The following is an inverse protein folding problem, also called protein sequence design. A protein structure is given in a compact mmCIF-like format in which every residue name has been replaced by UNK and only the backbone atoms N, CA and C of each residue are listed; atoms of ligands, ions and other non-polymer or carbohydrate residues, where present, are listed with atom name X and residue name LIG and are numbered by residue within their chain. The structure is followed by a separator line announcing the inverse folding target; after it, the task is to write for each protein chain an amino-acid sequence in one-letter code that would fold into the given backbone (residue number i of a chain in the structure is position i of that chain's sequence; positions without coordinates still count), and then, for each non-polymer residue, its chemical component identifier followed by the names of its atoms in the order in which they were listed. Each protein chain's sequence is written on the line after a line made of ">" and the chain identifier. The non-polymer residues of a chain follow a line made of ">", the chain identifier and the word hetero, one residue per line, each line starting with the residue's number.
data_IF_531458531978
#
_entry.id   IF_531458531978
#
_cell.length_a   1.000
_cell.length_b   1.000
_cell.length_c   1.000
_cell.angle_alpha   90.00
_cell.angle_beta   90.00
_cell.angle_gamma   90.00
#
_symmetry.space_group_name_H-M   'P 1'
#
loop_
_entity.id
_entity.type
_entity.pdbx_description
1 polymer ?
#
# COMPACT_ATOMS: atom_id res chain seq x y z
N UNK A 1 -13.27 15.89 9.58
CA UNK A 1 -11.93 15.99 9.91
C UNK A 1 -11.04 16.76 9.09
N UNK A 2 -10.28 17.69 9.44
CA UNK A 2 -9.21 18.23 8.41
C UNK A 2 -7.96 17.79 9.04
N UNK A 3 -7.41 16.95 7.96
CA UNK A 3 -5.89 16.35 7.79
C UNK A 3 -5.66 16.37 6.90
N UNK A 4 -4.49 16.47 6.47
CA UNK A 4 -4.02 16.56 4.80
C UNK A 4 -3.93 15.00 4.30
N UNK A 5 -4.46 14.95 3.20
CA UNK A 5 -4.64 13.68 2.64
C UNK A 5 -3.79 13.77 1.53
N UNK A 6 -2.69 12.38 1.38
CA UNK A 6 -1.83 12.37 0.57
C UNK A 6 -2.29 12.07 -0.58
N UNK A 7 -1.77 12.74 -2.20
CA UNK A 7 -1.87 11.99 -3.10
C UNK A 7 -1.57 10.62 -3.89
N UNK A 8 -2.70 10.49 -4.81
CA UNK A 8 -2.38 9.45 -5.15
C UNK A 8 -1.67 9.23 -6.38
N UNK A 9 -0.97 10.32 -7.07
CA UNK A 9 -0.71 10.49 -8.38
C UNK A 9 -1.38 10.30 -9.67
N UNK A 10 -2.65 9.64 -10.02
CA UNK A 10 -3.63 9.43 -10.66
C UNK A 10 -4.88 9.46 -10.10
N UNK A 11 -6.27 9.83 -11.40
CA UNK A 11 -7.61 9.75 -10.26
C UNK A 11 -7.43 11.41 -9.56
N UNK A 12 -6.96 12.40 -9.46
CA UNK A 12 -6.79 13.34 -9.03
C UNK A 12 -6.78 14.81 -9.45
N UNK A 13 -7.16 15.70 -8.74
CA UNK A 13 -7.68 17.09 -9.77
C UNK A 13 -6.83 18.05 -8.53
N UNK A 14 -6.06 19.14 -9.01
CA UNK A 14 -5.36 20.30 -8.44
C UNK A 14 -5.93 21.66 -9.10
N UNK A 15 -6.14 22.04 -7.67
CA UNK A 15 -6.07 23.64 -8.39
C UNK A 15 -5.42 23.88 -8.89
N UNK A 16 -4.90 24.81 -9.81
CA UNK A 16 -4.00 25.49 -10.22
C UNK A 16 -3.35 26.64 -9.49
N UNK A 17 -4.20 26.98 -8.45
CA UNK A 17 -3.89 28.51 -7.62
C UNK A 17 -3.28 27.69 -6.60
N UNK A 18 -3.52 26.53 -6.13
CA UNK A 18 -2.67 25.59 -5.22
C UNK A 18 -1.23 25.27 -5.92
N UNK A 19 -1.29 24.94 -7.18
CA UNK A 19 0.39 24.64 -7.32
C UNK A 19 1.19 26.09 -7.65
N UNK A 20 0.52 27.11 -8.30
CA UNK A 20 1.58 28.66 -8.19
C UNK A 20 1.53 28.66 -6.69
N UNK A 21 0.68 28.64 -5.98
CA UNK A 21 1.06 28.55 -4.31
C UNK A 21 2.21 28.17 -3.79
N UNK A 22 2.37 26.63 -4.08
CA UNK A 22 3.66 25.79 -3.79
C UNK A 22 4.87 26.10 -4.48
N UNK A 23 4.89 26.59 -5.98
CA UNK A 23 5.56 26.52 -6.54
C UNK A 23 6.74 28.21 -5.98
N UNK A 24 5.63 29.22 -5.97
CA UNK A 24 6.13 30.16 -5.35
C UNK A 24 6.94 30.15 -3.70
N UNK A 25 6.83 28.85 -3.06
CA UNK A 25 7.50 29.01 -1.97
C UNK A 25 8.96 27.62 -1.84
N UNK A 26 9.08 27.44 -3.26
CA UNK A 26 10.26 26.51 -3.51
C UNK A 26 11.41 27.34 -4.47
N UNK A 27 12.26 26.90 -3.62
CA UNK A 27 13.12 27.73 -4.58
C UNK A 27 13.92 27.72 -6.35
N UNK A 28 13.32 25.71 -6.43
CA UNK A 28 13.21 26.02 -7.86
C UNK A 28 12.05 25.86 -8.52
N UNK A 29 11.14 26.90 -7.85
CA UNK A 29 9.70 27.47 -8.51
C UNK A 29 9.13 26.63 -8.67
N UNK A 30 9.20 25.18 -8.66
CA UNK A 30 8.54 24.04 -9.15
C UNK A 30 7.41 23.31 -7.73
N UNK A 31 6.27 23.09 -8.54
CA UNK A 31 4.67 22.84 -7.42
C UNK A 31 5.49 21.39 -6.71
N UNK A 32 6.54 20.52 -7.68
CA UNK A 32 6.74 18.98 -7.04
C UNK A 32 8.48 19.35 -6.51
N UNK A 33 8.74 18.09 -5.98
CA UNK A 33 9.98 18.00 -5.75
C UNK A 33 10.60 16.80 -6.58
N UNK A 34 11.44 17.38 -7.40
CA UNK A 34 11.71 16.46 -8.48
C UNK A 34 12.46 15.36 -7.98
N UNK A 35 13.07 15.10 -7.02
CA UNK A 35 13.80 14.14 -6.07
C UNK A 35 12.93 13.34 -5.17
N UNK A 36 11.96 13.62 -5.19
CA UNK A 36 10.66 12.82 -4.24
C UNK A 36 10.60 11.56 -5.24
N UNK A 37 10.76 10.15 -4.64
CA UNK A 37 10.13 9.21 -5.15
C UNK A 37 8.73 8.48 -4.85
N UNK A 38 8.21 9.56 -4.15
CA UNK A 38 6.42 9.56 -4.19
C UNK A 38 6.04 11.15 -3.97
N UNK A 39 6.42 11.85 -5.26
CA UNK A 39 6.14 13.48 -5.02
C UNK A 39 4.82 13.97 -5.02
N UNK A 40 3.74 12.52 -5.66
CA UNK A 40 2.28 12.85 -5.52
C UNK A 40 1.40 12.47 -3.99
N UNK A 41 2.13 12.06 -2.87
CA UNK A 41 2.15 11.44 -1.89
C UNK A 41 2.66 12.88 -0.92
N UNK A 42 3.38 13.41 -1.34
CA UNK A 42 3.92 15.04 -0.78
C UNK A 42 3.07 15.58 -1.28
N UNK A 43 2.39 15.86 -2.44
CA UNK A 43 1.83 16.95 -2.76
C UNK A 43 0.54 17.43 -2.26
N UNK A 44 0.19 16.40 -1.84
CA UNK A 44 -1.34 16.21 -0.64
C UNK A 44 -0.89 17.32 0.51
N UNK A 45 0.01 16.60 1.13
CA UNK A 45 0.62 17.11 2.17
C UNK A 45 0.78 18.13 2.34
N UNK A 46 1.53 18.60 1.26
CA UNK A 46 2.25 20.10 1.00
C UNK A 46 0.56 21.37 1.21
N UNK A 47 -0.14 20.67 0.05
CA UNK A 47 -1.11 21.60 -0.14
C UNK A 47 -2.01 21.75 0.99
N UNK A 48 -1.88 20.98 2.03
CA UNK A 48 -2.62 21.03 3.26
C UNK A 48 -2.01 22.06 4.12
N UNK A 49 -0.71 21.71 4.15
CA UNK A 49 0.13 22.26 5.25
C UNK A 49 0.19 24.09 4.87
N UNK A 50 -0.32 23.69 3.57
CA UNK A 50 -0.61 25.79 3.20
C UNK A 50 -1.90 26.33 3.42
N UNK A 51 -2.49 25.63 3.87
CA UNK A 51 -4.08 25.70 4.37
C UNK A 51 -4.81 25.70 3.12
N UNK A 52 -4.49 24.31 2.53
CA UNK A 52 -5.13 24.18 1.37
C UNK A 52 -6.36 22.97 1.98
N UNK A 53 -7.84 22.86 1.09
CA UNK A 53 -8.72 21.48 1.64
C UNK A 53 -7.98 20.61 0.66
N UNK A 54 -8.30 18.87 1.38
CA UNK A 54 -8.02 18.07 0.56
C UNK A 54 -9.74 17.61 0.63
N UNK A 55 -9.90 16.50 -0.19
CA UNK A 55 -11.33 15.78 -0.36
C UNK A 55 -11.16 14.70 -1.05
N UNK A 56 -11.54 13.15 -0.49
CA UNK A 56 -11.53 12.42 -1.29
C UNK A 56 -13.23 11.97 -1.28
N UNK A 57 -13.36 12.06 -2.60
CA UNK A 57 -14.53 11.73 -3.81
C UNK A 57 -14.72 10.56 -4.18
N UNK A 58 -15.39 9.85 -3.45
CA UNK A 58 -16.45 8.14 -4.36
C UNK A 58 -17.10 8.70 -4.94
N UNK A 59 -17.25 8.72 -6.36
CA UNK A 59 -18.97 9.01 -7.23
C UNK A 59 -18.57 8.10 -8.41
N UNK A 60 -19.93 8.00 -8.63
CA UNK A 60 -20.35 6.66 -9.66
C UNK A 60 -21.33 7.95 -11.04
N UNK A 61 -20.66 7.08 -12.05
CA UNK A 61 -21.50 7.90 -13.43
C UNK A 61 -23.12 7.60 -13.37
N UNK A 62 -23.68 7.90 -14.96
CA UNK A 62 -24.60 7.80 -14.68
C UNK A 62 -25.33 6.11 -14.87
N UNK A 63 -24.18 5.75 -15.69
CA UNK A 63 -23.69 3.95 -15.35
C UNK A 63 -23.52 3.10 -14.80
N UNK A 64 -24.20 3.80 -13.25
CA UNK A 64 -23.55 3.23 -11.86
C UNK A 64 -22.26 2.38 -11.90
N UNK A 65 -21.31 2.39 -12.77
CA UNK A 65 -19.79 2.52 -12.83
C UNK A 65 -18.99 3.70 -11.02
N UNK A 66 -18.33 3.44 -11.00
CA UNK A 66 -17.52 3.54 -10.37
C UNK A 66 -16.42 4.51 -11.08
N UNK A 67 -16.55 6.38 -10.67
CA UNK A 67 -15.53 6.68 -11.23
C UNK A 67 -13.99 6.86 -10.88
N UNK A 68 -13.68 5.87 -11.29
CA UNK A 68 -11.84 5.55 -10.95
C UNK A 68 -10.82 5.40 -12.55
N UNK A 69 -9.73 5.52 -11.86
CA UNK A 69 -8.69 5.43 -12.85
C UNK A 69 -8.44 3.65 -12.94
N UNK A 70 -8.30 3.20 -14.05
CA UNK A 70 -8.25 1.75 -14.46
C UNK A 70 -6.58 1.61 -14.67
N UNK A 71 -5.81 0.90 -14.63
CA UNK A 71 -4.68 0.25 -14.82
C UNK A 71 -4.39 -1.14 -14.78
N UNK A 72 -3.82 -1.68 -15.44
CA UNK A 72 -3.26 -2.75 -15.07
C UNK A 72 -1.83 -2.84 -14.22
N UNK A 73 -2.53 -4.15 -13.13
CA UNK A 73 -1.47 -4.26 -12.25
C UNK A 73 -0.33 -4.65 -12.71
N UNK A 74 0.72 -4.77 -12.51
CA UNK A 74 2.45 -5.75 -12.89
C UNK A 74 2.25 -7.12 -12.97
N UNK A 75 2.29 -7.87 -13.89
CA UNK A 75 1.85 -8.91 -14.23
C UNK A 75 3.34 -9.54 -14.05
N UNK A 76 4.59 -9.37 -13.51
CA UNK A 76 5.89 -9.85 -13.30
C UNK A 76 5.80 -9.69 -12.03
N UNK A 77 6.57 -10.57 -11.36
CA UNK A 77 6.76 -10.32 -10.02
C UNK A 77 7.38 -9.37 -9.30
N UNK A 78 8.84 -9.08 -10.53
CA UNK A 78 9.76 -8.35 -10.26
C UNK A 78 9.57 -6.91 -10.56
N UNK A 79 8.25 -6.48 -11.28
CA UNK A 79 8.27 -5.20 -11.35
C UNK A 79 7.36 -4.86 -10.16
N UNK A 80 6.83 -6.09 -9.87
CA UNK A 80 5.44 -5.56 -8.59
C UNK A 80 6.23 -4.83 -7.29
N UNK A 81 7.85 -5.85 -6.99
CA UNK A 81 7.90 -6.00 -6.14
C UNK A 81 8.72 -4.26 -6.52
N UNK A 82 9.41 -4.28 -6.96
CA UNK A 82 9.79 -2.73 -7.51
C UNK A 82 8.99 -1.70 -7.19
N UNK A 83 8.22 -1.56 -7.80
CA UNK A 83 7.08 -1.07 -7.43
C UNK A 83 6.10 -0.37 -6.11
N UNK A 84 6.11 -1.69 -5.57
CA UNK A 84 6.02 -1.88 -3.89
C UNK A 84 7.25 -1.44 -3.03
N UNK A 85 8.50 -1.68 -3.11
CA UNK A 85 9.56 -0.79 -2.43
C UNK A 85 9.83 0.39 -3.12
N UNK A 86 9.31 1.02 -4.15
CA UNK A 86 9.64 2.56 -4.17
C UNK A 86 8.55 3.04 -3.55
N UNK A 87 7.10 2.65 -3.14
CA UNK A 87 6.22 3.08 -2.09
C UNK A 87 7.10 3.24 -1.24
N UNK A 88 6.93 1.87 -0.12
CA UNK A 88 7.75 1.91 1.32
C UNK A 88 8.21 2.60 1.44
N UNK A 89 9.25 2.56 0.66
CA UNK A 89 10.59 3.18 0.77
C UNK A 89 10.62 5.08 0.97
N UNK A 90 9.61 5.38 -0.35
CA UNK A 90 9.66 6.98 -0.43
C UNK A 90 8.65 7.44 1.14
N UNK A 91 7.49 6.77 1.05
CA UNK A 91 6.53 6.81 2.17
C UNK A 91 6.89 6.80 3.74
N UNK A 92 7.69 5.27 3.27
CA UNK A 92 7.65 5.41 5.26
C UNK A 92 9.05 5.28 5.66
N UNK A 93 9.83 5.64 4.94
CA UNK A 93 11.26 6.14 5.20
C UNK A 93 11.88 7.52 4.96
N UNK A 94 11.66 7.73 3.43
CA UNK A 94 12.51 9.22 3.54
C UNK A 94 11.59 10.08 3.33
N UNK A 95 10.14 9.54 3.47
CA UNK A 95 8.99 10.54 4.31
C UNK A 95 9.18 10.99 5.69
N UNK A 96 10.04 10.57 6.36
CA UNK A 96 10.11 10.89 7.42
C UNK A 96 11.43 12.14 7.49
N UNK A 97 12.31 11.65 6.67
CA UNK A 97 13.38 12.72 7.01
C UNK A 97 12.53 13.83 5.62
N UNK A 98 11.84 14.08 5.21
CA UNK A 98 11.30 15.13 4.13
C UNK A 98 10.39 15.91 4.07
N UNK A 99 9.14 14.94 5.35
CA UNK A 99 8.50 15.41 5.42
C UNK A 99 7.85 15.41 6.61
N UNK A 100 8.12 14.81 7.92
CA UNK A 100 8.65 14.60 9.35
C UNK A 100 7.16 14.62 10.02
N UNK A 101 7.08 14.76 11.30
CA UNK A 101 6.17 14.47 11.85
C UNK A 101 5.43 15.72 12.49
N UNK A 102 4.75 16.22 11.46
CA UNK A 102 4.27 17.68 11.85
C UNK A 102 2.68 17.43 12.06
N UNK A 103 2.08 18.62 12.58
CA UNK A 103 0.34 18.39 12.97
C UNK A 103 0.04 17.89 14.14
N UNK A 104 -1.50 17.99 14.60
CA UNK A 104 -1.94 17.27 15.49
C UNK A 104 -2.34 15.76 15.93
N UNK A 105 -3.02 15.34 16.67
CA UNK A 105 -3.21 14.16 16.53
C UNK A 105 -3.52 12.84 15.64
N UNK A 106 -4.07 13.94 14.64
CA UNK A 106 -5.14 13.17 13.82
C UNK A 106 -4.30 12.91 12.69
N UNK A 107 -3.37 13.88 11.82
CA UNK A 107 -2.05 13.66 11.22
C UNK A 107 -1.18 13.03 11.57
N UNK A 108 -0.70 12.34 13.05
CA UNK A 108 -0.32 11.88 13.34
C UNK A 108 -0.63 10.41 13.34
N UNK A 109 -1.55 10.22 13.46
CA UNK A 109 -2.19 9.11 13.21
C UNK A 109 -2.14 8.27 11.32
N UNK A 110 -2.56 9.46 10.97
CA UNK A 110 -2.46 9.01 9.38
C UNK A 110 -1.28 9.21 8.54
N UNK A 111 -0.15 9.72 8.93
CA UNK A 111 1.11 9.76 8.66
C UNK A 111 1.25 8.28 9.19
N UNK A 112 1.04 7.92 10.50
CA UNK A 112 1.25 6.16 11.37
C UNK A 112 1.37 4.98 10.29
N UNK A 113 0.05 5.52 10.27
CA UNK A 113 -0.87 4.61 9.29
C UNK A 113 -0.36 4.11 7.98
N UNK A 114 0.12 5.42 7.24
CA UNK A 114 0.91 5.15 6.38
C UNK A 114 2.12 5.04 5.83
N UNK A 115 2.73 5.24 7.08
CA UNK A 115 4.41 4.32 7.52
C UNK A 115 4.78 3.04 8.05
N UNK A 116 3.49 2.43 8.41
CA UNK A 116 3.69 1.13 8.81
C UNK A 116 4.38 0.45 8.41
N UNK A 117 4.12 0.10 7.02
CA UNK A 117 4.57 -0.61 5.78
C UNK A 117 6.02 -1.45 6.24
N UNK A 118 7.06 -0.95 6.38
CA UNK A 118 7.82 -1.71 7.14
C UNK A 118 7.67 -2.85 8.47
N UNK A 119 6.98 -2.31 9.62
CA UNK A 119 6.92 -2.57 10.61
C UNK A 119 5.67 -4.10 10.42
N UNK A 120 4.91 -3.94 9.74
CA UNK A 120 3.83 -4.91 8.92
C UNK A 120 4.56 -5.60 8.00
N UNK A 121 5.62 -5.69 7.47
CA UNK A 121 6.27 -6.39 6.35
C UNK A 121 7.16 -7.76 8.04
N UNK A 122 7.88 -6.94 8.85
CA UNK A 122 8.69 -7.74 10.34
C UNK A 122 7.25 -8.72 10.96
N UNK A 123 5.96 -8.16 11.06
CA UNK A 123 4.93 -8.93 11.16
C UNK A 123 4.33 -9.75 10.70
N UNK A 124 4.45 -9.85 9.72
CA UNK A 124 3.58 -11.07 7.95
C UNK A 124 5.26 -12.10 8.32
N UNK A 125 6.29 -11.55 8.13
CA UNK A 125 7.33 -12.83 8.48
C UNK A 125 7.33 -13.51 9.63
N UNK A 126 7.32 -13.08 11.01
CA UNK A 126 7.21 -13.90 11.86
C UNK A 126 5.95 -14.59 11.78
N UNK A 127 4.62 -14.07 11.27
CA UNK A 127 3.70 -14.68 11.31
C UNK A 127 3.92 -16.03 10.45
N UNK A 128 4.33 -15.60 9.47
CA UNK A 128 4.58 -16.47 8.73
C UNK A 128 5.78 -17.63 8.79
N UNK A 129 6.76 -17.63 9.86
CA UNK A 129 7.53 -18.42 10.45
C UNK A 129 6.62 -19.00 11.51
N UNK A 130 6.07 -18.43 12.16
CA UNK A 130 5.29 -19.02 13.55
C UNK A 130 4.20 -20.03 12.11
N UNK A 131 3.58 -19.81 11.39
CA UNK A 131 2.86 -21.05 10.88
C UNK A 131 3.18 -22.10 10.26
N UNK A 132 4.95 -21.66 9.89
CA UNK A 132 6.34 -23.05 9.39
C UNK A 132 6.02 -24.00 10.34
N UNK A 133 6.71 -23.25 11.26
CA UNK A 133 6.90 -24.20 13.27
C UNK A 133 5.46 -24.84 13.65
N UNK A 134 4.38 -23.93 13.64
CA UNK A 134 3.14 -24.79 13.83
C UNK A 134 2.47 -25.79 13.29
N UNK A 135 3.15 -26.15 11.77
CA UNK A 135 3.40 -26.83 10.66
C UNK A 135 4.21 -28.38 11.15
N UNK A 136 5.39 -27.79 11.52
CA UNK A 136 6.67 -28.97 11.92
C UNK A 136 5.72 -29.57 13.46
N UNK A 137 5.16 -28.61 14.12
CA UNK A 137 5.27 -29.28 15.35
C UNK A 137 4.17 -30.29 15.14
N UNK A 138 2.96 -30.08 14.33
CA UNK A 138 1.68 -30.78 14.02
C UNK A 138 2.34 -31.87 13.50
N UNK A 139 3.01 -31.94 12.66
CA UNK A 139 3.91 -33.19 12.18
C UNK A 139 4.02 -34.05 13.15
N UNK A 140 5.67 -33.18 14.29
CA UNK A 140 5.92 -33.87 15.08
C UNK A 140 5.13 -34.38 16.35
N UNK A 141 3.86 -34.13 16.62
CA UNK A 141 3.27 -34.61 17.31
C UNK A 141 2.17 -35.83 16.44
N UNK A 142 1.57 -35.75 15.32
CA UNK A 142 1.09 -36.31 14.40
C UNK A 142 1.86 -38.01 14.37
N UNK A 143 3.34 -37.58 14.92
CA UNK A 143 4.34 -39.19 14.15
C UNK A 143 4.53 -39.53 15.77
N UNK A 144 4.20 -38.45 16.58
CA UNK A 144 4.16 -39.21 18.23
C UNK A 144 5.51 -38.55 18.95
N UNK A 145 6.33 -37.83 17.87
CA UNK A 145 7.72 -37.59 18.33
C UNK A 145 7.48 -36.62 19.09
N UNK A 146 6.41 -35.65 19.80
CA UNK A 146 6.10 -34.70 20.39
C UNK A 146 4.37 -34.52 20.73
N UNK A 147 4.38 -33.98 22.21
CA UNK A 147 2.93 -33.81 22.44
C UNK A 147 2.35 -32.46 22.34
N UNK A 148 1.02 -32.47 22.33
CA UNK A 148 0.62 -31.46 21.95
C UNK A 148 1.05 -30.31 22.98
N UNK A 149 1.43 -29.16 22.59
CA UNK A 149 1.06 -27.92 23.35
C UNK A 149 0.03 -27.59 23.84
N UNK A 150 0.06 -27.26 25.18
CA UNK A 150 -1.44 -26.48 25.67
C UNK A 150 -1.25 -25.45 25.83
N UNK A 151 -2.33 -24.97 25.63
CA UNK A 151 -2.42 -23.28 25.28
C UNK A 151 -3.07 -22.66 26.54
N UNK A 152 -2.90 -21.46 27.04
CA UNK A 152 -3.12 -20.50 28.07
C UNK A 152 -4.53 -20.31 27.26
N UNK A 153 -5.91 -19.86 28.66
CA UNK A 153 -7.11 -19.25 28.58
C UNK A 153 -6.64 -17.86 27.12
N UNK A 154 -5.95 -17.20 28.18
CA UNK A 154 -5.44 -15.96 27.16
C UNK A 154 -4.83 -16.10 25.88
N UNK A 155 -3.95 -16.98 25.76
CA UNK A 155 -3.67 -16.76 24.45
C UNK A 155 -4.64 -17.94 23.25
N UNK A 156 -5.65 -18.83 23.52
CA UNK A 156 -6.78 -19.52 22.82
C UNK A 156 -7.46 -17.94 22.87
N UNK A 157 -8.22 -17.18 23.49
CA UNK A 157 -8.60 -15.89 23.54
C UNK A 157 -8.21 -15.26 22.01
N UNK A 158 -6.90 -14.80 22.44
CA UNK A 158 -6.20 -14.03 21.49
C UNK A 158 -6.10 -14.63 20.08
N UNK A 159 -5.99 -15.75 20.08
CA UNK A 159 -6.12 -16.53 18.39
C UNK A 159 -7.09 -16.30 18.08
N UNK A 160 -8.35 -16.72 18.66
CA UNK A 160 -9.77 -16.14 18.30
C UNK A 160 -9.96 -15.35 17.75
N UNK A 161 -9.83 -13.95 18.48
CA UNK A 161 -10.30 -12.59 18.10
C UNK A 161 -8.78 -12.50 16.84
N UNK A 162 -8.31 -12.70 16.71
CA UNK A 162 -7.63 -12.93 15.36
C UNK A 162 -7.68 -13.59 14.41
N UNK A 163 -8.39 -14.93 14.49
CA UNK A 163 -9.47 -15.45 13.36
C UNK A 163 -10.30 -14.60 13.34
N UNK A 164 -11.30 -14.18 14.18
CA UNK A 164 -12.53 -13.13 13.50
C UNK A 164 -12.32 -11.88 12.95
N UNK A 165 -11.01 -11.18 13.15
CA UNK A 165 -10.77 -10.13 12.75
C UNK A 165 -10.18 -10.56 11.57
N UNK A 166 -9.48 -11.95 11.14
CA UNK A 166 -9.12 -11.77 9.83
C UNK A 166 -10.12 -12.34 8.77
N UNK A 167 -11.31 -12.89 9.78
CA UNK A 167 -12.76 -13.68 8.92
C UNK A 167 -13.17 -11.96 8.24
N UNK A 168 -13.15 -10.81 9.00
CA UNK A 168 -13.65 -9.90 9.17
C UNK A 168 -12.91 -9.52 7.78
N UNK A 169 -11.95 -8.94 7.67
CA UNK A 169 -11.13 -8.72 6.51
C UNK A 169 -11.21 -9.39 5.16
N UNK A 170 -11.40 -10.49 5.37
CA UNK A 170 -11.38 -10.99 4.14
C UNK A 170 -12.88 -11.18 3.27
N UNK A 171 -14.03 -11.09 4.18
CA UNK A 171 -14.97 -10.80 3.73
C UNK A 171 -15.32 -9.35 3.10
N UNK A 172 -14.69 -8.15 3.87
CA UNK A 172 -14.31 -7.08 3.14
C UNK A 172 -14.12 -6.91 1.91
N UNK A 173 -12.75 -7.42 1.72
CA UNK A 173 -12.01 -7.83 0.64
C UNK A 173 -12.60 -8.29 -0.24
N UNK A 174 -13.42 -9.43 -0.03
CA UNK A 174 -14.56 -10.19 -1.17
C UNK A 174 -15.07 -9.27 -1.81
N UNK A 175 -16.20 -8.72 -0.47
CA UNK A 175 -17.22 -7.92 -1.03
C UNK A 175 -17.36 -6.65 -1.94
N UNK A 176 -15.79 -5.89 -1.55
CA UNK A 176 -15.36 -4.67 -2.21
C UNK A 176 -14.97 -4.71 -3.80
N UNK A 177 -14.30 -6.13 -3.89
CA UNK A 177 -13.55 -6.36 -4.95
C UNK A 177 -15.15 -7.15 -6.15
N UNK A 178 -16.09 -7.97 -5.21
CA UNK A 178 -16.59 -8.85 -6.13
C UNK A 178 -17.76 -7.67 -6.27
N UNK A 179 -17.91 -6.74 -5.84
CA UNK A 179 -18.89 -5.48 -5.94
C UNK A 179 -18.38 -4.54 -7.44
N UNK A 180 -17.55 -4.06 -7.57
CA UNK A 180 -16.90 -3.98 -8.76
C UNK A 180 -16.26 -4.38 -10.25
N UNK A 181 -15.89 -5.92 -9.67
CA UNK A 181 -15.51 -6.76 -10.77
C UNK A 181 -15.94 -8.14 -10.70
N UNK A 182 -17.20 -8.45 -10.26
CA UNK A 182 -17.63 -9.82 -10.05
C UNK A 182 -17.25 -10.68 -8.78
N UNK A 183 -17.83 -11.79 -8.80
CA UNK A 183 -17.47 -12.72 -7.50
C UNK A 183 -16.73 -13.73 -7.96
N UNK A 184 -16.17 -13.84 -9.10
CA UNK A 184 -14.48 -14.37 -9.54
C UNK A 184 -13.87 -13.87 -8.95
N UNK A 185 -13.15 -12.44 -9.07
CA UNK A 185 -12.23 -11.45 -9.01
C UNK A 185 -12.55 -11.00 -7.44
N UNK A 186 -13.61 -11.38 -6.73
CA UNK A 186 -13.49 -11.43 -5.28
C UNK A 186 -13.03 -12.37 -4.82
N UNK A 187 -13.18 -13.45 -5.13
CA UNK A 187 -12.56 -14.54 -4.75
C UNK A 187 -11.01 -14.90 -5.13
N UNK A 188 -10.41 -14.53 -6.30
CA UNK A 188 -9.23 -14.19 -6.74
C UNK A 188 -8.45 -13.10 -5.61
N UNK A 189 -9.12 -11.92 -5.20
CA UNK A 189 -8.64 -11.39 -4.47
C UNK A 189 -8.26 -11.75 -2.73
N UNK A 190 -9.06 -12.73 -2.67
CA UNK A 190 -8.66 -13.35 -1.22
C UNK A 190 -7.71 -14.63 -1.68
N UNK A 191 -7.65 -15.27 -2.62
CA UNK A 191 -6.83 -16.37 -2.78
C UNK A 191 -5.23 -15.74 -3.14
N UNK A 192 -4.91 -14.08 -3.46
CA UNK A 192 -4.07 -13.52 -3.49
C UNK A 192 -3.33 -12.53 -2.66
N UNK A 193 -3.95 -13.41 -1.50
CA UNK A 193 -3.68 -12.77 0.15
C UNK A 193 -1.85 -13.55 0.36
N UNK A 194 -2.06 -14.77 -0.04
CA UNK A 194 -0.23 -14.95 0.56
C UNK A 194 0.62 -14.29 -0.51
N UNK A 195 0.12 -14.63 -1.92
CA UNK A 195 1.29 -13.63 -2.56
C UNK A 195 1.38 -12.29 -2.39
N UNK A 196 0.53 -11.47 -1.93
CA UNK A 196 0.49 -9.88 -1.99
C UNK A 196 1.26 -10.20 -0.18
N UNK A 197 1.40 -10.81 0.72
CA UNK A 197 2.21 -10.57 2.20
C UNK A 197 3.40 -10.79 1.68
N UNK A 198 3.83 -11.93 1.09
CA UNK A 198 5.27 -12.25 -0.26
C UNK A 198 5.94 -11.08 -0.52
N UNK A 199 5.29 -10.51 -1.29
CA UNK A 199 5.51 -9.04 -1.62
C UNK A 199 5.34 -8.17 -0.97
N UNK A 200 5.08 -8.22 0.27
CA UNK A 200 4.81 -7.10 1.14
C UNK A 200 6.57 -7.42 1.95
N UNK A 201 6.07 -8.80 2.43
CA UNK A 201 7.80 -8.59 3.35
C UNK A 201 8.53 -8.63 2.72
N UNK A 202 9.36 -8.98 1.06
CA UNK A 202 10.17 -8.71 0.03
C UNK A 202 10.58 -7.58 0.12
N UNK A 203 9.20 -6.62 -0.25
CA UNK A 203 9.25 -5.10 -0.18
C UNK A 203 9.33 -4.09 0.79
N UNK A 204 9.15 -4.50 1.72
CA UNK A 204 9.30 -4.24 3.31
C UNK A 204 11.73 -4.13 3.52
N UNK A 205 11.73 -5.27 3.60
CA UNK A 205 13.34 -5.56 2.78
C UNK A 205 14.17 -5.15 2.42
N UNK A 206 14.00 -5.03 0.98
CA UNK A 206 14.40 -3.83 -0.13
C UNK A 206 14.08 -2.30 0.08
N UNK A 207 13.35 -2.08 0.58
CA UNK A 207 13.56 -0.54 1.43
C UNK A 207 13.96 -0.20 2.01
N UNK A 208 14.00 -1.04 3.29
CA UNK A 208 14.75 -0.84 4.71
C UNK A 208 16.53 -1.14 4.31
N UNK A 209 16.91 -2.16 3.22
CA UNK A 209 18.39 -1.93 3.01
C UNK A 209 18.37 -0.47 2.11
N UNK A 210 17.99 -0.31 1.24
CA UNK A 210 18.15 0.44 0.12
C UNK A 210 17.86 2.03 1.50
N UNK A 211 17.15 2.18 2.22
CA UNK A 211 17.07 3.35 3.33
C UNK A 211 18.59 3.42 3.98
N UNK A 212 19.27 2.39 4.51
CA UNK A 212 20.22 1.91 5.71
C UNK A 212 21.52 2.41 4.40
N UNK A 213 21.57 2.07 3.07
CA UNK A 213 22.58 2.31 2.34
C UNK A 213 22.27 4.01 1.73
N UNK A 214 21.21 4.80 1.81
CA UNK A 214 20.89 6.35 1.84
C UNK A 214 21.75 6.82 3.25
N UNK A 215 21.36 6.00 4.33
CA UNK A 215 21.80 6.74 5.28
C UNK A 215 23.45 6.81 5.26
N UNK A 216 24.46 5.83 4.27
CA UNK A 216 25.29 5.60 3.82
C UNK A 216 25.85 6.42 2.69
N UNK A 217 25.31 7.53 2.33
CA UNK A 217 25.71 8.26 1.47
C UNK A 217 25.16 8.01 0.17
N UNK A 218 24.75 6.14 -0.08
CA UNK A 218 24.33 6.23 -1.34
C UNK A 218 23.11 7.02 -2.10
N UNK A 219 22.96 7.37 -3.65
CA UNK A 219 21.71 8.09 -3.74
C UNK A 219 20.63 6.52 -3.77
N UNK A 220 19.63 7.39 -3.54
CA UNK A 220 18.40 6.45 -3.61
C UNK A 220 17.93 6.36 -5.26
N UNK A 221 18.10 4.97 -5.78
CA UNK A 221 18.00 4.91 -6.79
C UNK A 221 16.88 5.15 -7.53
N UNK A 222 16.56 5.82 -8.65
CA UNK A 222 15.15 6.12 -9.63
C UNK A 222 14.91 5.01 -10.17
N UNK A 223 14.43 3.97 -9.42
CA UNK A 223 13.50 2.42 -10.45
C UNK A 223 12.24 2.94 -10.67
N UNK A 224 12.27 3.61 -12.12
CA UNK A 224 10.63 3.95 -12.79
C UNK A 224 10.70 2.85 -12.86
N UNK A 225 8.51 2.79 -12.86
CA UNK A 225 7.27 1.71 -13.00
C UNK A 225 7.15 1.71 -14.84
N UNK A 226 7.93 0.90 -15.36
CA UNK A 226 7.04 0.80 -16.96
C UNK A 226 5.84 0.36 -16.69
N UNK A 227 5.09 0.78 -17.25
CA UNK A 227 3.28 0.50 -17.56
C UNK A 227 3.18 0.33 -19.33
N UNK A 228 3.25 -1.09 -19.53
CA UNK A 228 3.33 -1.77 -20.79
C UNK A 228 1.81 -1.43 -21.71
N UNK A 229 0.44 -1.76 -21.22
CA UNK A 229 -0.48 -1.48 -21.95
C UNK A 229 -1.80 -0.54 -20.72
N UNK A 230 -2.28 0.14 -21.85
CA UNK A 230 -3.95 0.94 -21.19
C UNK A 230 -4.92 -0.35 -21.32
N UNK A 231 -6.20 -0.34 -20.13
CA UNK A 231 -6.81 -1.09 -20.05
C UNK A 231 -7.90 -0.72 -21.49
N UNK A 232 -8.34 0.45 -22.08
CA UNK A 232 -9.18 1.29 -22.79
C UNK A 232 -8.45 0.36 -24.40
N UNK A 233 -7.11 -0.04 -24.70
CA UNK A 233 -6.47 -0.45 -25.60
C UNK A 233 -6.72 -2.23 -25.73
N UNK A 234 -7.12 -2.53 -24.36
CA UNK A 234 -7.62 -3.67 -24.43
C UNK A 234 -9.33 -3.76 -24.98
N UNK A 235 -10.11 -3.16 -24.85
CA UNK A 235 -11.06 -3.10 -25.05
C UNK A 235 -11.14 -2.85 -25.91
N UNK A 236 -10.98 -2.19 -27.01
CA UNK A 236 -10.71 -1.47 -28.27
C UNK A 236 -10.59 -2.82 -29.31
N UNK A 237 -9.63 -3.68 -28.55
CA UNK A 237 -9.06 -4.73 -29.64
C UNK A 237 -10.12 -5.73 -29.66
N UNK A 238 -11.11 -5.91 -28.61
CA UNK A 238 -12.03 -6.97 -28.22
C UNK A 238 -13.44 -6.60 -29.24
N UNK A 239 -13.86 -5.29 -29.40
CA UNK A 239 -14.77 -4.83 -30.36
C UNK A 239 -15.03 -5.15 -32.05
N UNK A 240 -13.49 -5.82 -32.21
CA UNK A 240 -13.26 -6.14 -34.21
C UNK A 240 -14.09 -7.34 -34.01
N UNK A 241 -14.42 -8.32 -33.55
CA UNK A 241 -15.02 -9.63 -33.75
C UNK A 241 -16.30 -9.72 -33.18
N UNK A 242 -17.26 -8.59 -34.32
CA UNK A 242 -18.46 -8.70 -33.99
C UNK A 242 -18.81 -8.50 -35.41
#
# INVERSE_FOLDING_TARGET
>A
LRAGLPGAGVGCAVSRTAMHRLAARRPDALPFASDSLTEDYELGLAIAAVGGRCRFVRARGDDGRLIATRAFFPDRLEAALRQKSRWVLGIALLGWDRVGWAGGPIEWWMRTRDRRGPLTAVVLLAGYVLVVLTGLMGIAVATGASQPVQLSPLLKGLLIANALILVWRLVARFGFAAREYGAVEGLLAVLRLPLANVIAIVAGRRAVLTYVATLRGRAAAWDKTEHEAHPAQAELAGGRHG
#
